data_IF_292702813982
#
_entry.id   IF_292702813982
#
_cell.length_a   1.000
_cell.length_b   1.000
_cell.length_c   1.000
_cell.angle_alpha   90.00
_cell.angle_beta   90.00
_cell.angle_gamma   90.00
#
_symmetry.space_group_name_H-M   'P 1'
#
loop_
_entity.id
_entity.type
_entity.pdbx_description
1 polymer ?
#
# COMPACT_ATOMS: atom_id res chain seq x y z
N UNK A 1 -4.08 5.39 -5.28
CA UNK A 1 -5.01 6.51 -4.97
C UNK A 1 -6.48 6.33 -4.24
N UNK A 2 -6.97 7.42 -3.63
CA UNK A 2 -8.50 6.77 -3.13
C UNK A 2 -8.54 7.96 -1.72
N UNK A 3 -7.39 7.88 -0.45
CA UNK A 3 -8.38 8.81 0.47
C UNK A 3 -7.21 10.13 0.63
N UNK A 4 -6.74 10.34 -0.34
CA UNK A 4 -5.94 11.57 -0.50
C UNK A 4 -6.66 12.52 -1.43
N UNK A 5 -6.47 14.26 -1.17
CA UNK A 5 -7.42 14.93 -2.06
C UNK A 5 -5.75 15.70 -3.63
N UNK A 6 -4.84 14.70 -3.66
CA UNK A 6 -4.21 14.96 -4.76
C UNK A 6 -3.76 13.80 -5.58
N UNK A 7 -4.59 13.35 -6.18
CA UNK A 7 -4.45 11.87 -7.00
C UNK A 7 -3.80 11.66 -7.80
N UNK A 8 -4.08 13.13 -8.93
CA UNK A 8 -3.43 13.61 -10.08
C UNK A 8 -1.71 13.90 -9.82
N UNK A 9 -1.40 14.49 -8.76
CA UNK A 9 0.01 14.47 -8.57
C UNK A 9 0.84 13.28 -7.63
N UNK A 10 -0.29 12.68 -7.52
CA UNK A 10 0.32 11.03 -6.70
C UNK A 10 0.50 10.57 -8.15
N UNK A 11 0.27 10.01 -8.71
CA UNK A 11 0.04 9.24 -10.06
C UNK A 11 0.92 10.14 -10.87
N UNK A 12 1.06 10.94 -11.43
CA UNK A 12 2.15 12.10 -11.73
C UNK A 12 3.92 11.51 -10.89
N UNK A 13 3.62 11.54 -9.72
CA UNK A 13 5.24 11.58 -9.27
C UNK A 13 5.21 10.59 -9.12
N UNK A 14 4.65 9.63 -9.01
CA UNK A 14 4.75 7.27 -8.92
C UNK A 14 5.42 7.23 -10.30
N UNK A 15 4.35 7.47 -11.15
CA UNK A 15 4.77 7.73 -12.65
C UNK A 15 6.61 7.87 -13.08
N UNK A 16 6.88 9.00 -12.50
CA UNK A 16 8.01 9.40 -13.08
C UNK A 16 8.89 8.71 -12.08
N UNK A 17 8.72 8.30 -11.09
CA UNK A 17 9.86 8.18 -10.03
C UNK A 17 9.79 6.79 -9.78
N UNK A 18 9.22 6.02 -9.91
CA UNK A 18 9.25 4.17 -9.56
C UNK A 18 9.27 3.94 -11.11
N UNK A 19 10.10 2.54 -10.95
CA UNK A 19 10.11 1.69 -12.11
C UNK A 19 9.37 0.82 -12.28
N UNK A 20 8.76 0.23 -11.35
CA UNK A 20 7.59 -0.89 -10.42
C UNK A 20 6.24 -0.07 -9.75
N UNK A 21 5.39 -0.44 -10.25
CA UNK A 21 4.35 -0.26 -9.63
C UNK A 21 3.27 -1.42 -9.56
N UNK A 22 2.97 -1.80 -8.60
CA UNK A 22 1.57 -2.74 -8.53
C UNK A 22 0.24 -1.97 -8.41
N UNK A 23 -0.95 -2.73 -9.02
CA UNK A 23 -2.34 -1.85 -8.64
C UNK A 23 -3.08 -2.11 -7.57
N UNK A 24 -3.53 -1.25 -6.63
CA UNK A 24 -4.22 -1.59 -5.20
C UNK A 24 -5.66 -1.66 -5.40
N UNK A 25 -6.18 -1.92 -4.53
CA UNK A 25 -7.62 -2.01 -4.21
C UNK A 25 -8.27 -0.80 -4.89
N UNK A 26 -8.15 0.49 -4.10
CA UNK A 26 -8.56 1.67 -4.25
C UNK A 26 -8.05 1.98 -5.73
N UNK A 27 -6.91 1.89 -6.13
CA UNK A 27 -6.82 1.52 -7.82
C UNK A 27 -7.59 1.15 -8.61
N UNK A 28 -7.84 0.03 -8.12
CA UNK A 28 -8.58 -1.01 -9.02
C UNK A 28 -10.38 -0.49 -8.90
N UNK A 29 -10.49 0.05 -7.71
CA UNK A 29 -12.16 0.60 -7.73
C UNK A 29 -12.18 1.95 -8.52
N UNK A 30 -11.48 2.66 -8.60
CA UNK A 30 -11.60 4.08 -9.14
C UNK A 30 -11.49 3.52 -10.67
N UNK A 31 -10.42 2.24 -10.92
CA UNK A 31 -10.53 2.34 -12.79
C UNK A 31 -11.99 1.19 -12.86
N UNK A 32 -13.09 0.89 -12.36
CA UNK A 32 -14.16 0.34 -11.74
C UNK A 32 -14.09 -1.12 -11.79
N UNK A 33 -12.44 -1.53 -11.78
CA UNK A 33 -12.38 -2.77 -12.02
C UNK A 33 -12.93 -3.88 -10.61
N UNK A 34 -13.01 -3.43 -9.41
CA UNK A 34 -13.33 -3.23 -8.31
C UNK A 34 -14.55 -3.13 -7.74
N UNK A 35 -15.84 -4.15 -7.12
CA UNK A 35 -16.78 -2.86 -7.00
C UNK A 35 -16.88 -2.71 -5.63
N UNK A 36 -17.84 -0.71 -5.82
CA UNK A 36 -17.36 -0.30 -4.69
C UNK A 36 -18.49 -0.71 -3.53
N UNK A 37 -19.03 -2.01 -3.44
CA UNK A 37 -19.42 -2.57 -2.32
C UNK A 37 -18.50 -3.42 -1.52
N UNK A 38 -17.64 -3.50 -1.96
CA UNK A 38 -16.57 -4.14 -1.12
C UNK A 38 -15.69 -2.59 -0.45
N UNK A 39 -15.98 -1.55 -0.31
CA UNK A 39 -15.43 -0.45 0.62
C UNK A 39 -16.32 -0.31 1.35
N UNK A 40 -16.11 0.03 2.61
CA UNK A 40 -16.46 1.30 3.73
C UNK A 40 -17.21 2.44 2.90
N UNK A 41 -17.98 3.13 3.95
CA UNK A 41 -18.69 4.37 3.36
C UNK A 41 -17.41 5.24 3.39
N UNK A 42 -16.50 5.81 4.01
CA UNK A 42 -15.39 6.81 3.60
C UNK A 42 -14.96 6.07 2.56
N UNK A 43 -14.50 5.15 1.94
CA UNK A 43 -13.37 4.98 1.21
C UNK A 43 -14.33 5.05 -0.16
N UNK A 44 -15.51 4.06 -0.17
CA UNK A 44 -16.24 4.08 -1.43
C UNK A 44 -16.68 6.26 -1.65
N UNK A 45 -16.75 6.52 -0.87
CA UNK A 45 -16.96 8.28 -0.97
C UNK A 45 -15.49 8.93 -1.87
N UNK A 46 -14.43 8.59 -0.97
CA UNK A 46 -13.04 9.06 -1.43
C UNK A 46 -12.56 7.82 -2.88
N UNK A 47 -13.37 7.34 -3.16
CA UNK A 47 -13.10 6.42 -4.38
C UNK A 47 -13.95 7.65 -5.81
N UNK A 48 -15.10 7.64 -5.52
CA UNK A 48 -16.33 8.70 -6.25
C UNK A 48 -15.44 9.85 -6.31
N UNK A 49 -15.19 10.21 -5.40
CA UNK A 49 -14.32 11.95 -5.40
C UNK A 49 -12.94 11.59 -6.37
N UNK A 50 -12.24 10.54 -6.47
CA UNK A 50 -10.99 10.31 -6.87
C UNK A 50 -11.26 10.19 -8.56
N UNK A 51 -12.56 9.42 -8.99
CA UNK A 51 -12.47 8.74 -10.08
C UNK A 51 -13.21 10.61 -11.08
N UNK A 52 -13.83 11.31 -10.14
CA UNK A 52 -13.84 13.13 -10.89
C UNK A 52 -12.48 13.97 -10.83
N UNK A 53 -12.32 13.40 -9.73
CA UNK A 53 -10.67 14.53 -10.17
C UNK A 53 -9.40 14.40 -11.50
N UNK A 54 -9.60 12.36 -11.19
CA UNK A 54 -8.51 11.95 -11.86
C UNK A 54 -8.82 12.40 -13.83
N UNK A 55 -7.51 12.68 -14.30
CA UNK A 55 -7.54 13.16 -15.93
C UNK A 55 -7.53 12.10 -16.76
N UNK A 56 -7.89 11.61 -18.12
CA UNK A 56 -7.70 10.39 -18.74
C UNK A 56 -6.60 9.71 -18.65
N UNK A 57 -5.57 10.46 -18.52
CA UNK A 57 -4.27 9.84 -18.65
C UNK A 57 -3.92 9.17 -17.84
N UNK A 58 -3.97 9.68 -16.08
CA UNK A 58 -4.09 8.89 -15.11
C UNK A 58 -4.19 7.64 -14.81
N UNK A 59 -5.58 8.29 -15.16
CA UNK A 59 -6.74 6.86 -15.64
C UNK A 59 -6.33 5.45 -16.14
N UNK A 60 -6.02 6.16 -17.59
CA UNK A 60 -5.32 5.04 -18.51
C UNK A 60 -3.98 4.06 -17.99
N UNK A 61 -3.07 5.06 -17.21
CA UNK A 61 -2.07 4.50 -16.14
C UNK A 61 -2.23 3.16 -15.51
N UNK A 62 -3.20 4.44 -14.46
CA UNK A 62 -3.94 2.72 -13.51
C UNK A 62 -4.14 1.64 -14.06
N UNK A 63 -4.96 1.55 -15.26
CA UNK A 63 -5.65 0.91 -16.09
C UNK A 63 -4.31 -0.44 -16.31
N UNK A 64 -3.42 0.16 -16.94
CA UNK A 64 -1.93 -0.28 -17.03
C UNK A 64 -0.94 -1.53 -15.99
N UNK A 65 -1.48 -1.08 -14.56
CA UNK A 65 -0.55 -1.29 -13.66
C UNK A 65 -0.89 -2.92 -13.56
N UNK A 66 -0.18 -3.70 -13.71
CA UNK A 66 -0.02 -5.55 -12.88
C UNK A 66 -0.74 -5.31 -11.34
N UNK A 67 -0.99 -6.35 -11.33
CA UNK A 67 -1.55 -6.89 -10.15
C UNK A 67 -0.19 -7.49 -8.89
N UNK A 68 0.84 -8.22 -9.54
CA UNK A 68 2.21 -8.64 -9.22
C UNK A 68 3.19 -7.76 -10.08
N UNK A 69 4.33 -8.19 -9.38
CA UNK A 69 5.47 -7.68 -10.66
C UNK A 69 6.45 -8.58 -9.62
N UNK A 70 7.08 -9.04 -10.26
CA UNK A 70 8.62 -9.79 -9.94
C UNK A 70 9.86 -9.28 -10.84
N UNK A 71 10.93 -9.12 -9.62
CA UNK A 71 12.35 -8.30 -9.84
C UNK A 71 13.20 -9.53 -8.98
N UNK A 72 14.17 -9.87 -10.06
CA UNK A 72 15.10 -11.09 -9.38
C UNK A 72 14.35 -12.06 -8.28
N UNK A 73 14.63 -11.47 -7.37
CA UNK A 73 14.26 -12.28 -5.97
C UNK A 73 13.26 -11.46 -5.07
N UNK A 74 12.63 -10.91 -5.44
CA UNK A 74 11.66 -10.06 -4.96
C UNK A 74 10.16 -9.75 -5.73
N UNK A 75 9.45 -10.09 -5.02
CA UNK A 75 7.86 -10.48 -5.54
C UNK A 75 7.05 -8.63 -4.65
N UNK A 76 6.73 -8.46 -5.83
CA UNK A 76 5.63 -7.26 -4.88
C UNK A 76 3.83 -7.25 -5.29
N UNK A 77 3.39 -7.23 -4.07
CA UNK A 77 2.03 -7.62 -4.49
C UNK A 77 0.91 -6.61 -3.56
N UNK A 78 -0.09 -5.92 -3.99
CA UNK A 78 -0.89 -4.48 -2.90
C UNK A 78 -1.37 -5.73 -1.60
N UNK A 79 -2.16 -6.60 -1.52
CA UNK A 79 -2.57 -7.25 -0.64
C UNK A 79 -2.09 -9.09 -0.48
N UNK A 80 -2.29 -9.63 -1.73
CA UNK A 80 -1.70 -11.07 -0.99
C UNK A 80 -1.85 -12.06 -2.79
N UNK A 81 -0.84 -12.96 -2.45
CA UNK A 81 -0.55 -13.38 -3.18
C UNK A 81 -1.30 -15.16 -3.88
N UNK A 82 -1.95 -15.74 -2.76
CA UNK A 82 -3.00 -16.59 -3.46
C UNK A 82 -4.25 -15.82 -4.57
N UNK A 83 -4.58 -14.84 -4.05
CA UNK A 83 -5.59 -14.20 -4.72
C UNK A 83 -5.23 -12.53 -4.59
N UNK A 84 -4.46 -12.25 -5.92
CA UNK A 84 -4.27 -10.40 -5.74
C UNK A 84 -4.90 -9.98 -6.34
N UNK A 85 -6.34 -9.91 -6.70
CA UNK A 85 -7.55 -9.37 -7.01
C UNK A 85 -8.50 -9.33 -5.69
N UNK A 86 -8.21 -10.06 -4.89
CA UNK A 86 -9.56 -10.91 -3.78
C UNK A 86 -9.40 -9.68 -2.52
N UNK A 87 -7.72 -8.87 -2.60
CA UNK A 87 -7.74 -8.06 -1.67
C UNK A 87 -7.83 -8.32 -0.03
N UNK A 88 -7.37 -9.78 -0.05
CA UNK A 88 -7.29 -10.32 1.52
C UNK A 88 -6.44 -9.71 2.06
N UNK A 89 -6.97 -9.54 3.78
CA UNK A 89 -5.35 -8.97 4.27
C UNK A 89 -5.06 -10.02 5.11
N UNK A 90 -3.30 -9.65 5.43
CA UNK A 90 -2.28 -10.26 6.05
C UNK A 90 -2.24 -9.47 7.39
N UNK A 91 -2.25 -10.18 8.66
CA UNK A 91 -2.63 -9.85 10.00
C UNK A 91 -1.72 -10.68 10.40
N UNK A 92 -1.62 -12.08 10.43
CA UNK A 92 -1.12 -13.27 11.15
C UNK A 92 -0.35 -14.42 10.33
N UNK A 93 0.93 -14.64 10.85
CA UNK A 93 1.71 -14.98 10.49
C UNK A 93 1.37 -16.45 9.96
N UNK A 94 0.38 -17.02 10.28
CA UNK A 94 -0.35 -17.88 9.07
C UNK A 94 -0.98 -18.04 8.22
N UNK A 95 -1.39 -15.97 7.76
CA UNK A 95 -1.53 -15.95 6.65
C UNK A 95 -0.26 -15.35 6.06
N UNK A 96 0.79 -14.93 6.76
CA UNK A 96 1.91 -15.01 5.88
C UNK A 96 2.62 -16.16 5.41
N UNK A 97 2.46 -17.25 6.31
CA UNK A 97 2.91 -18.61 5.74
C UNK A 97 2.29 -19.41 4.40
N UNK A 98 1.12 -18.86 4.65
CA UNK A 98 -0.06 -19.13 3.82
C UNK A 98 0.59 -18.71 1.79
N UNK A 99 0.88 -17.22 1.93
CA UNK A 99 1.39 -15.93 0.92
C UNK A 99 2.72 -17.05 0.87
N UNK A 100 3.78 -17.21 1.91
CA UNK A 100 5.20 -17.67 1.62
C UNK A 100 4.98 -18.86 0.83
N UNK A 101 4.12 -19.87 1.07
CA UNK A 101 3.64 -21.01 0.66
C UNK A 101 3.39 -20.99 -1.21
N UNK A 102 3.04 -20.00 -1.42
CA UNK A 102 3.04 -19.49 -3.12
C UNK A 102 4.09 -19.07 -3.85
N UNK A 103 4.97 -18.22 -2.84
CA UNK A 103 5.75 -16.75 -3.44
C UNK A 103 6.97 -18.27 -4.09
N UNK A 104 6.93 -17.41 -4.84
CA UNK A 104 8.50 -17.98 -5.38
C UNK A 104 10.21 -17.16 -5.45
N UNK A 105 9.61 -16.09 -4.69
CA UNK A 105 10.98 -15.66 -4.91
C UNK A 105 11.25 -15.59 -3.00
N UNK A 106 12.45 -14.84 -2.45
CA UNK A 106 13.16 -15.03 -1.28
C UNK A 106 11.90 -14.20 -0.55
N UNK A 107 11.75 -12.56 -1.19
CA UNK A 107 11.00 -11.47 -0.88
C UNK A 107 10.05 -11.48 -1.44
N UNK A 108 8.87 -11.46 -0.87
CA UNK A 108 7.30 -10.85 -0.97
C UNK A 108 6.87 -9.72 -0.12
N UNK A 109 6.99 -8.25 -0.38
CA UNK A 109 6.40 -7.14 -0.37
C UNK A 109 4.92 -7.05 -0.74
N UNK A 110 4.42 -6.41 0.75
CA UNK A 110 2.95 -6.32 0.61
C UNK A 110 2.68 -4.48 1.08
N UNK A 111 0.84 -4.35 1.01
CA UNK A 111 0.93 -3.32 1.98
C UNK A 111 -0.21 -4.02 2.70
N UNK A 112 -1.55 -3.13 2.13
CA UNK A 112 -2.92 -2.90 2.22
C UNK A 112 -3.49 -2.99 3.43
N UNK A 113 -2.61 -3.64 4.40
CA UNK A 113 -2.84 -3.25 5.92
C UNK A 113 -2.61 -1.93 6.29
N UNK A 114 -1.62 -1.21 6.10
CA UNK A 114 -0.79 0.17 6.70
C UNK A 114 -0.30 -0.33 7.77
N UNK A 115 -0.14 -1.16 8.35
CA UNK A 115 0.43 -1.76 9.41
C UNK A 115 1.99 -2.58 8.68
N UNK A 116 3.07 -1.74 9.01
CA UNK A 116 4.27 -2.81 9.07
C UNK A 116 4.72 -3.73 9.82
N UNK A 117 4.77 -4.72 8.95
CA UNK A 117 5.47 -6.34 9.66
C UNK A 117 6.70 -6.77 8.96
N UNK A 118 7.67 -7.62 9.53
CA UNK A 118 8.24 -8.43 8.91
C UNK A 118 8.08 -9.79 9.40
N UNK A 119 7.52 -10.34 8.27
CA UNK A 119 7.14 -12.02 8.93
C UNK A 119 8.18 -13.17 8.44
N UNK A 120 8.98 -13.62 8.60
CA UNK A 120 9.69 -14.75 8.71
C UNK A 120 9.01 -16.05 8.00
N UNK A 121 9.26 -16.93 7.79
CA UNK A 121 8.95 -18.79 7.27
C UNK A 121 9.58 -19.13 8.08
N UNK A 122 10.48 -19.12 9.00
CA UNK A 122 10.76 -19.40 10.47
C UNK A 122 9.88 -19.06 11.51
N UNK A 123 8.52 -18.15 11.53
CA UNK A 123 8.17 -17.93 12.34
C UNK A 123 8.66 -16.57 13.00
N UNK A 124 9.48 -15.59 12.69
CA UNK A 124 10.02 -14.66 13.29
C UNK A 124 9.26 -13.72 12.89
N UNK A 125 9.21 -12.68 14.17
CA UNK A 125 8.79 -11.51 13.79
C UNK A 125 9.45 -10.43 13.87
N UNK A 126 9.38 -9.43 12.75
CA UNK A 126 10.20 -8.18 13.06
C UNK A 126 11.96 -8.35 13.23
N UNK A 127 11.92 -9.08 12.32
CA UNK A 127 13.74 -9.52 12.30
C UNK A 127 14.07 -10.03 10.94
N UNK A 128 14.93 -9.36 10.61
CA UNK A 128 16.31 -10.22 8.90
C UNK A 128 17.18 -10.24 9.05
N UNK A 129 16.91 -11.27 8.50
CA UNK A 129 18.21 -11.96 8.34
C UNK A 129 18.57 -12.90 7.45
N UNK A 130 20.16 -13.22 6.72
CA UNK A 130 20.20 -14.39 5.72
C UNK A 130 19.65 -15.89 5.84
N UNK A 131 19.20 -15.88 4.61
CA UNK A 131 18.94 -18.08 4.55
C UNK A 131 17.49 -17.73 4.84
N UNK A 132 16.78 -16.64 5.20
CA UNK A 132 15.31 -16.78 5.63
C UNK A 132 14.23 -16.15 4.23
N UNK A 133 13.37 -16.64 3.89
CA UNK A 133 11.98 -15.86 3.38
C UNK A 133 11.26 -14.81 3.79
N UNK A 134 10.82 -14.16 3.38
CA UNK A 134 9.97 -13.07 4.22
C UNK A 134 9.08 -12.41 3.36
N UNK A 135 7.86 -12.34 3.92
CA UNK A 135 6.60 -11.54 3.94
C UNK A 135 7.12 -10.29 4.38
N UNK A 136 6.89 -9.12 4.18
CA UNK A 136 7.50 -7.61 4.29
C UNK A 136 6.18 -7.40 3.66
N UNK A 137 5.42 -6.05 5.04
CA UNK A 137 4.37 -5.12 4.75
C UNK A 137 5.43 -4.19 5.20
N UNK A 138 5.06 -2.81 4.17
CA UNK A 138 5.68 -1.20 4.18
C UNK A 138 5.28 -0.91 4.80
N UNK A 139 3.80 -1.12 5.49
CA UNK A 139 3.05 -0.05 6.02
C UNK A 139 2.12 1.22 5.13
N UNK A 140 2.85 1.88 5.03
CA UNK A 140 1.34 3.32 4.59
C UNK A 140 2.56 4.49 4.73
N UNK A 141 2.66 5.16 3.40
CA UNK A 141 2.98 6.90 3.06
C UNK A 141 1.82 7.69 3.78
N UNK A 142 0.70 7.24 3.08
CA UNK A 142 -0.40 8.02 3.00
C UNK A 142 -1.78 8.08 4.15
N UNK A 143 -1.33 6.58 5.11
CA UNK A 143 -2.66 6.62 6.05
C UNK A 143 -2.04 5.49 6.89
N UNK A 144 -0.90 5.66 7.89
CA UNK A 144 -0.66 4.78 8.84
C UNK A 144 -1.58 4.47 9.65
N UNK A 145 -1.83 2.95 10.18
CA UNK A 145 -2.64 2.42 10.71
C UNK A 145 -2.30 1.43 12.20
N UNK A 146 -1.30 2.10 12.67
CA UNK A 146 -0.08 1.31 13.85
C UNK A 146 -0.29 1.94 14.46
N UNK A 147 -0.95 3.23 14.92
CA UNK A 147 -0.79 3.95 16.01
C UNK A 147 0.29 5.06 15.63
N UNK A 148 1.05 5.07 14.71
CA UNK A 148 2.20 5.82 14.60
C UNK A 148 1.73 6.89 13.24
N UNK A 149 1.48 8.30 13.58
CA UNK A 149 1.28 8.98 12.19
C UNK A 149 2.14 9.57 11.12
N UNK A 150 3.05 8.85 11.43
CA UNK A 150 4.54 9.13 10.47
C UNK A 150 4.28 8.41 9.51
N UNK A 151 4.54 8.89 8.18
CA UNK A 151 4.56 8.10 6.89
C UNK A 151 6.08 6.73 6.92
N UNK A 152 5.25 5.85 6.75
CA UNK A 152 5.97 4.28 6.31
C UNK A 152 6.51 4.10 5.31
N UNK A 153 7.91 3.43 5.26
CA UNK A 153 8.45 3.04 3.77
C UNK A 153 9.32 1.76 4.02
N UNK A 154 9.73 0.95 3.52
CA UNK A 154 10.84 0.26 3.22
C UNK A 154 11.86 0.51 2.60
N UNK A 155 13.30 0.08 3.11
CA UNK A 155 14.32 0.11 2.65
C UNK A 155 15.29 -1.32 2.71
N UNK A 156 15.13 -1.72 1.33
CA UNK A 156 15.90 -3.04 1.19
C UNK A 156 17.12 -2.79 0.69
N UNK A 157 18.31 -3.33 1.31
CA UNK A 157 19.75 -3.09 0.89
C UNK A 157 19.84 -4.76 0.04
N UNK A 158 19.90 -4.95 -0.71
CA UNK A 158 20.01 -6.19 -1.55
C UNK A 158 21.67 -6.67 -1.61
N UNK A 159 22.45 -5.74 -1.80
CA UNK A 159 24.01 -6.01 -1.25
C UNK A 159 24.41 -6.54 0.16
N UNK A 160 23.83 -5.80 1.24
CA UNK A 160 24.16 -6.07 2.49
C UNK A 160 22.80 -6.87 3.38
N UNK A 161 21.91 -7.46 1.88
CA UNK A 161 20.84 -8.02 3.08
C UNK A 161 20.45 -7.61 3.93
N UNK A 162 20.05 -6.61 4.17
CA UNK A 162 19.14 -5.78 5.18
C UNK A 162 18.21 -5.18 4.83
N UNK A 163 17.30 -4.86 5.73
CA UNK A 163 16.02 -4.31 5.79
C UNK A 163 15.91 -3.25 6.69
N UNK A 164 15.16 -2.09 6.92
CA UNK A 164 14.70 -1.20 7.38
C UNK A 164 13.29 -0.62 7.33
N UNK A 165 12.51 -0.64 8.18
CA UNK A 165 11.03 0.03 7.77
C UNK A 165 11.47 1.34 8.76
N UNK A 166 11.15 2.67 7.87
CA UNK A 166 11.77 3.85 8.22
C UNK A 166 10.47 4.51 8.26
N UNK A 167 10.69 5.96 9.02
CA UNK A 167 8.95 6.83 9.71
C UNK A 167 9.65 7.88 8.97
N UNK A 168 8.82 8.71 8.58
CA UNK A 168 9.25 10.49 8.14
C UNK A 168 8.21 11.28 8.45
N UNK A 169 7.99 12.19 9.40
CA UNK A 169 6.98 13.08 9.51
C UNK A 169 7.29 13.86 8.44
N UNK A 170 5.82 14.79 8.49
CA UNK A 170 4.95 15.12 7.26
C UNK A 170 4.01 15.72 8.06
N UNK A 171 3.79 16.97 7.46
CA UNK A 171 2.88 17.99 7.56
C UNK A 171 1.52 17.52 7.41
N UNK A 172 1.40 16.90 8.76
CA UNK A 172 -0.06 16.23 8.71
C UNK A 172 -1.24 17.33 8.74
N UNK A 173 -1.03 17.92 9.52
CA UNK A 173 -2.28 19.49 9.81
C UNK A 173 -2.42 19.76 8.24
N UNK A 174 -1.41 20.05 7.15
CA UNK A 174 -1.87 20.48 5.82
C UNK A 174 -3.25 19.93 5.05
N UNK A 175 -2.59 18.29 5.79
CA UNK A 175 -2.71 16.83 4.11
C UNK A 175 -4.56 17.30 5.08
N UNK A 176 -4.32 16.97 6.24
CA UNK A 176 -5.92 17.05 6.61
C UNK A 176 -7.10 18.21 6.40
N UNK A 177 -5.98 19.54 6.29
CA UNK A 177 -6.99 20.63 5.87
C UNK A 177 -7.51 20.37 4.30
N UNK A 178 -6.30 19.66 3.67
CA UNK A 178 -6.48 20.11 2.36
C UNK A 178 -7.46 18.22 2.01
N UNK A 179 -7.77 17.24 2.65
CA UNK A 179 -8.70 16.63 2.63
C UNK A 179 -10.20 17.64 3.02
N UNK A 180 -10.11 18.41 3.99
CA UNK A 180 -11.08 18.81 4.45
C UNK A 180 -11.81 20.25 3.45
N UNK A 181 -11.12 20.88 2.63
CA UNK A 181 -11.03 21.27 1.48
C UNK A 181 -11.48 20.70 0.17
N UNK A 182 -11.29 19.30 0.17
CA UNK A 182 -11.64 18.91 -0.90
C UNK A 182 -12.85 18.18 -0.42
N UNK A 183 -14.06 18.31 0.54
CA UNK A 183 -15.00 18.04 0.92
C UNK A 183 -14.78 16.11 0.68
N UNK A 184 -14.16 15.67 1.35
CA UNK A 184 -13.36 14.62 1.70
C UNK A 184 -14.06 14.16 3.20
N UNK A 185 -14.61 12.65 3.22
CA UNK A 185 -14.87 12.43 4.45
C UNK A 185 -13.85 12.88 5.98
N UNK A 186 -14.77 13.77 6.79
CA UNK A 186 -13.86 14.09 7.64
C UNK A 186 -12.62 13.32 8.52
N UNK A 187 -13.34 11.54 8.62
CA UNK A 187 -12.36 11.02 9.77
C UNK A 187 -11.38 10.45 8.44
N UNK A 188 -11.06 10.68 7.50
CA UNK A 188 -9.49 10.34 6.66
C UNK A 188 -8.76 11.66 6.94
N UNK A 189 -9.47 12.82 7.39
CA UNK A 189 -8.16 13.41 7.76
C UNK A 189 -7.88 13.52 9.68
N UNK A 190 -8.76 12.66 10.20
CA UNK A 190 -8.99 12.89 11.58
C UNK A 190 -7.90 11.71 12.03
N UNK A 191 -8.15 10.78 11.01
CA UNK A 191 -7.29 9.16 10.99
C UNK A 191 -5.57 9.72 11.13
N UNK A 192 -5.26 10.80 10.39
CA UNK A 192 -3.80 11.29 9.83
C UNK A 192 -3.17 11.39 11.56
N UNK A 193 -3.40 12.30 12.46
CA UNK A 193 -3.29 12.39 13.59
C UNK A 193 -3.08 11.50 14.45
N UNK A 194 -4.11 10.16 14.29
CA UNK A 194 -3.61 9.47 15.28
C UNK A 194 -2.65 8.02 14.93
N UNK A 195 -2.70 7.78 13.14
CA UNK A 195 -2.17 6.66 12.68
C UNK A 195 -3.19 5.53 12.60
N UNK A 196 -4.32 6.12 12.66
CA UNK A 196 -5.82 4.62 12.35
C UNK A 196 -6.35 5.02 11.41
#
# INVERSE_FOLDING_TARGET
VGYGPFPNECVELIRARCSQVVLGNHDSGVIERTSLDLFNKPGKKAIRWSQRQLTKENLEYLKGLPLTVTIDDVTLVHASLPDPSGWEYVFTMDEALSVLGVCTTNLCFIGHTHIPAVMGEDQSMNTFRTGCRYLINVGSVGQPRDGNPMAAFGLLDTAAWSYDSVRIEYDVQKTAEAIKEAGLPLVLARRLFVGY
#
